data_IF_079921414101
#
_entry.id   IF_079921414101
#
_cell.length_a   1.000
_cell.length_b   1.000
_cell.length_c   1.000
_cell.angle_alpha   90.00
_cell.angle_beta   90.00
_cell.angle_gamma   90.00
#
_symmetry.space_group_name_H-M   'P 1'
#
loop_
_entity.id
_entity.type
_entity.pdbx_description
1 polymer ?
#
# COMPACT_ATOMS: atom_id res chain seq x y z
N UNK A 1 -22.38 40.01 12.78
CA UNK A 1 -21.02 39.51 12.47
C UNK A 1 -20.60 38.54 11.69
N UNK A 2 -19.34 39.33 10.33
CA UNK A 2 -18.88 38.83 9.87
C UNK A 2 -17.60 37.90 9.92
N UNK A 3 -18.09 36.70 9.55
CA UNK A 3 -16.78 35.67 9.38
C UNK A 3 -15.78 36.42 8.18
N UNK A 4 -14.42 36.22 8.53
CA UNK A 4 -13.43 36.55 7.95
C UNK A 4 -13.25 35.26 7.35
N UNK A 5 -12.47 35.16 5.88
CA UNK A 5 -11.82 33.66 5.22
C UNK A 5 -10.40 34.23 6.20
N UNK A 6 -9.86 33.01 5.73
CA UNK A 6 -8.63 32.65 6.67
C UNK A 6 -8.09 32.33 5.15
N UNK A 7 -7.33 33.40 4.61
CA UNK A 7 -6.33 33.33 3.63
C UNK A 7 -5.66 32.84 3.86
N UNK A 8 -4.91 31.68 3.41
CA UNK A 8 -3.78 30.79 2.82
C UNK A 8 -3.00 31.63 1.86
N UNK A 9 -2.11 32.22 2.35
CA UNK A 9 -1.13 32.65 1.39
C UNK A 9 0.03 32.07 1.01
N UNK A 10 -0.36 31.08 0.18
CA UNK A 10 0.78 30.08 -0.81
C UNK A 10 1.45 31.29 -1.46
N UNK A 11 2.38 31.32 -0.66
CA UNK A 11 4.24 31.98 -1.49
C UNK A 11 4.57 30.58 -2.00
N UNK A 12 4.64 31.18 -3.30
CA UNK A 12 5.99 30.72 -4.52
C UNK A 12 6.60 29.19 -4.22
N UNK A 13 6.61 28.04 -4.85
CA UNK A 13 7.61 27.29 -5.37
C UNK A 13 7.95 26.23 -4.38
N UNK A 14 7.07 25.59 -3.91
CA UNK A 14 7.37 24.02 -3.25
C UNK A 14 7.35 22.83 -4.22
N UNK A 15 8.50 22.33 -4.07
CA UNK A 15 8.72 20.87 -5.26
C UNK A 15 8.18 20.17 -4.35
N UNK A 16 7.10 20.04 -4.93
CA UNK A 16 6.03 18.61 -4.58
C UNK A 16 6.94 16.98 -5.34
N UNK A 17 7.92 16.93 -3.64
CA UNK A 17 8.58 15.13 -4.01
C UNK A 17 7.57 14.27 -4.10
N UNK A 18 7.30 13.68 -4.51
CA UNK A 18 7.06 12.12 -3.99
C UNK A 18 8.04 11.32 -3.22
N UNK A 19 7.37 10.27 -2.23
CA UNK A 19 8.41 9.61 -1.44
C UNK A 19 7.79 8.66 -1.72
N UNK A 20 8.72 7.28 -1.54
CA UNK A 20 8.18 5.60 -2.26
C UNK A 20 9.15 4.69 -0.79
N UNK A 21 8.53 4.03 -0.68
CA UNK A 21 8.94 3.05 -0.04
C UNK A 21 10.28 1.71 -1.28
N UNK A 22 11.05 1.45 -0.45
CA UNK A 22 12.05 1.02 -0.97
C UNK A 22 12.71 -0.37 -0.54
N UNK A 23 13.12 -1.09 -0.89
CA UNK A 23 14.29 -2.46 -0.28
C UNK A 23 15.32 -1.78 -0.94
N UNK A 24 16.35 -1.51 -0.26
CA UNK A 24 17.87 -1.08 -0.86
C UNK A 24 18.67 -1.97 -0.27
N UNK A 25 20.10 -2.08 -1.60
CA UNK A 25 21.31 -2.77 -0.65
C UNK A 25 22.34 -1.67 -0.70
N UNK A 26 23.54 -1.70 0.25
CA UNK A 26 24.31 -0.93 -0.01
C UNK A 26 25.29 -1.56 -0.62
N UNK A 27 26.13 -0.48 -1.55
CA UNK A 27 27.28 -1.35 -2.52
C UNK A 27 28.08 -2.14 -2.12
N UNK A 28 28.30 -2.84 -2.79
CA UNK A 28 29.67 -4.43 -1.80
C UNK A 28 30.95 -4.14 -1.96
N UNK A 29 31.30 -2.73 -2.15
CA UNK A 29 32.64 -2.25 -2.73
C UNK A 29 33.50 -1.03 -1.68
N UNK A 30 34.55 -1.36 -1.14
CA UNK A 30 34.72 -0.02 -0.07
C UNK A 30 35.55 0.94 -1.14
N UNK A 31 34.95 1.23 -2.31
CA UNK A 31 35.60 1.98 -2.75
C UNK A 31 34.76 2.91 -2.92
N UNK A 32 35.06 4.34 -2.57
CA UNK A 32 34.01 5.72 -2.36
C UNK A 32 33.93 5.81 -4.00
N UNK A 33 32.39 5.47 -3.89
CA UNK A 33 31.62 6.08 -5.21
C UNK A 33 31.84 7.58 -5.29
N UNK A 34 33.28 7.93 -6.18
CA UNK A 34 32.78 9.70 -6.05
C UNK A 34 31.85 10.65 -7.10
N UNK A 35 31.06 9.42 -7.61
CA UNK A 35 29.61 9.68 -8.59
C UNK A 35 29.11 8.47 -8.98
N UNK A 36 28.04 8.23 -8.82
CA UNK A 36 27.20 7.26 -9.79
C UNK A 36 25.95 8.46 -10.19
N UNK A 37 25.40 7.80 -11.76
CA UNK A 37 24.37 8.42 -12.46
C UNK A 37 23.14 7.43 -11.69
N UNK A 38 22.01 8.31 -11.04
CA UNK A 38 20.89 8.13 -11.14
C UNK A 38 19.85 8.19 -11.85
N UNK A 39 18.74 7.09 -12.20
CA UNK A 39 17.39 7.75 -12.96
C UNK A 39 16.17 7.69 -12.09
N UNK A 40 15.54 8.50 -12.07
CA UNK A 40 14.74 8.85 -11.43
C UNK A 40 13.13 9.40 -12.39
N UNK A 41 12.11 8.47 -11.52
CA UNK A 41 10.93 9.28 -11.86
C UNK A 41 10.93 10.45 -11.46
N UNK A 42 10.51 11.57 -12.46
CA UNK A 42 9.84 13.17 -11.72
C UNK A 42 8.28 13.45 -12.72
N UNK A 43 7.45 14.49 -11.63
CA UNK A 43 6.26 15.27 -12.43
C UNK A 43 7.58 15.93 -14.13
N UNK A 44 6.18 15.77 -14.52
CA UNK A 44 6.99 16.92 -16.18
C UNK A 44 5.62 17.80 -16.11
N UNK A 45 4.62 17.73 -15.29
CA UNK A 45 3.30 18.59 -14.88
C UNK A 45 2.42 18.13 -13.96
N UNK A 46 1.87 19.13 -12.96
CA UNK A 46 0.78 18.79 -12.24
C UNK A 46 -0.27 18.24 -12.98
N UNK A 47 -1.34 16.85 -12.80
CA UNK A 47 -2.37 16.32 -13.33
C UNK A 47 -3.47 17.05 -12.88
N UNK A 48 -4.75 17.06 -13.69
CA UNK A 48 -5.69 17.09 -12.69
C UNK A 48 -6.64 15.98 -13.33
N UNK A 49 -7.47 15.59 -12.31
CA UNK A 49 -8.40 14.14 -11.90
C UNK A 49 -7.67 13.04 -12.52
N UNK A 50 -7.47 12.33 -13.26
CA UNK A 50 -6.12 10.89 -13.21
C UNK A 50 -5.14 11.21 -14.03
N UNK A 51 -3.77 10.53 -12.93
CA UNK A 51 -2.66 10.73 -13.71
C UNK A 51 -2.46 10.07 -15.06
N UNK A 52 -1.63 10.76 -15.92
CA UNK A 52 -1.40 10.78 -17.25
C UNK A 52 0.11 10.36 -17.58
N UNK A 53 0.31 8.93 -18.39
CA UNK A 53 2.07 8.87 -18.70
C UNK A 53 2.53 10.08 -19.08
N UNK A 54 2.08 10.68 -19.51
CA UNK A 54 2.79 12.33 -19.98
C UNK A 54 2.70 13.02 -19.00
N UNK A 55 2.24 13.02 -17.91
CA UNK A 55 2.53 13.33 -16.64
C UNK A 55 4.10 13.74 -15.74
N UNK A 56 4.27 12.36 -16.31
CA UNK A 56 5.59 11.62 -15.65
C UNK A 56 6.92 12.26 -16.77
N UNK A 57 8.08 12.05 -16.24
CA UNK A 57 9.31 12.05 -16.98
C UNK A 57 11.03 11.21 -16.41
N UNK A 58 11.46 10.08 -17.23
CA UNK A 58 12.88 10.11 -16.21
C UNK A 58 13.44 11.21 -16.99
N UNK A 59 14.28 11.43 -15.94
CA UNK A 59 15.86 12.11 -15.70
C UNK A 59 16.48 11.58 -14.96
N UNK A 60 18.14 11.64 -15.88
CA UNK A 60 19.32 11.08 -15.05
C UNK A 60 20.10 12.59 -14.56
N UNK A 61 20.68 11.96 -13.00
CA UNK A 61 21.13 13.32 -12.93
C UNK A 61 22.41 11.94 -11.95
N UNK A 62 23.81 12.79 -12.01
CA UNK A 62 24.83 12.18 -11.26
C UNK A 62 24.54 12.65 -9.61
N UNK A 63 24.78 11.75 -9.18
CA UNK A 63 24.91 11.60 -7.57
C UNK A 63 25.99 11.41 -6.88
N UNK A 64 26.71 12.59 -6.11
CA UNK A 64 27.77 12.13 -5.56
C UNK A 64 27.39 12.08 -4.01
N UNK A 65 28.92 11.30 -3.36
CA UNK A 65 28.62 11.30 -1.94
C UNK A 65 29.47 12.62 -1.67
N UNK A 66 28.86 13.49 -0.51
CA UNK A 66 29.67 14.14 -0.02
C UNK A 66 30.74 14.27 1.38
N UNK A 67 31.32 15.06 1.44
CA UNK A 67 32.43 14.53 2.45
C UNK A 67 31.94 14.49 3.91
N UNK A 68 30.39 14.57 3.98
CA UNK A 68 30.25 14.50 5.22
C UNK A 68 29.76 12.69 5.82
N UNK A 69 30.38 12.37 6.55
CA UNK A 69 30.66 11.43 7.55
C UNK A 69 29.38 10.30 7.82
N UNK A 70 28.09 11.08 7.95
CA UNK A 70 26.50 10.39 7.85
C UNK A 70 25.71 10.32 6.72
N UNK A 71 26.68 10.66 5.26
CA UNK A 71 25.56 10.35 4.06
C UNK A 71 25.99 9.21 3.81
N UNK A 72 25.33 8.22 3.56
CA UNK A 72 25.02 6.96 2.76
C UNK A 72 24.55 7.28 1.17
N UNK A 73 24.87 6.44 0.24
CA UNK A 73 24.54 5.97 -1.07
C UNK A 73 23.12 4.29 -0.81
N UNK A 74 22.69 4.92 -1.24
CA UNK A 74 21.81 3.45 -1.46
C UNK A 74 20.92 2.99 -2.93
N UNK A 75 21.29 1.87 -2.98
CA UNK A 75 20.48 1.34 -4.45
C UNK A 75 19.19 0.61 -4.53
N UNK A 76 18.36 1.45 -4.92
CA UNK A 76 16.70 0.42 -5.11
C UNK A 76 17.16 -0.91 -5.48
N UNK A 77 16.73 -1.81 -5.06
CA UNK A 77 16.63 -3.18 -5.48
C UNK A 77 14.79 -3.80 -5.93
N UNK A 78 14.07 -3.41 -4.75
CA UNK A 78 12.96 -3.35 -5.20
C UNK A 78 11.68 -2.08 -4.98
N UNK A 79 10.83 -1.42 -5.60
CA UNK A 79 9.90 -0.39 -5.61
C UNK A 79 8.73 -0.52 -5.28
N UNK A 80 8.19 0.51 -4.19
CA UNK A 80 6.35 -0.41 -4.30
C UNK A 80 5.71 1.22 -5.11
N UNK A 81 4.24 0.77 -5.17
CA UNK A 81 3.80 1.51 -6.22
C UNK A 81 2.15 1.74 -5.77
N UNK A 82 1.92 2.58 -5.04
CA UNK A 82 1.04 2.79 -4.14
C UNK A 82 -0.63 3.88 -4.45
N UNK A 83 -1.58 3.78 -4.08
CA UNK A 83 -2.65 4.73 -3.91
C UNK A 83 -2.20 6.28 -3.74
N UNK A 84 -1.58 6.21 -2.53
CA UNK A 84 -1.88 7.02 -1.46
C UNK A 84 -0.66 8.32 -1.99
N UNK A 85 0.52 7.93 -2.58
CA UNK A 85 1.72 8.16 -3.22
C UNK A 85 1.34 9.29 -3.86
N UNK A 86 0.23 10.07 -4.26
CA UNK A 86 -0.53 10.85 -4.76
C UNK A 86 -0.39 12.32 -4.01
N UNK A 87 -0.44 11.63 -2.57
CA UNK A 87 -0.49 13.24 -1.39
C UNK A 87 1.04 13.49 -1.19
N UNK A 88 2.48 12.45 -0.44
CA UNK A 88 3.11 13.01 0.11
C UNK A 88 4.66 12.29 -0.27
N UNK A 89 5.53 13.13 0.30
CA UNK A 89 6.91 12.75 0.20
C UNK A 89 7.76 13.09 1.35
N UNK A 90 9.20 12.73 2.06
CA UNK A 90 10.51 13.10 2.69
C UNK A 90 11.46 12.33 3.20
N UNK A 91 12.93 12.35 3.83
CA UNK A 91 14.35 11.67 3.78
C UNK A 91 14.79 11.51 4.93
N UNK A 92 15.79 10.48 5.70
CA UNK A 92 16.84 10.74 5.75
C UNK A 92 17.01 8.91 6.77
N UNK A 93 18.47 8.71 7.49
CA UNK A 93 19.69 8.21 7.49
C UNK A 93 19.95 6.56 8.31
N UNK A 94 21.38 6.20 8.69
CA UNK A 94 21.94 5.10 9.10
C UNK A 94 22.49 3.73 8.59
N UNK A 95 23.38 3.25 8.23
CA UNK A 95 23.14 1.68 7.64
C UNK A 95 24.74 1.49 7.15
N UNK A 96 25.07 0.39 7.87
CA UNK A 96 26.45 -0.88 7.13
C UNK A 96 25.93 -0.63 5.64
N UNK A 97 27.38 -0.93 5.34
CA UNK A 97 27.54 -1.63 3.67
C UNK A 97 27.03 -2.76 3.94
N UNK A 98 26.29 -3.12 2.55
CA UNK A 98 26.03 -4.23 1.93
C UNK A 98 24.47 -4.84 2.84
N UNK A 99 24.08 -3.98 3.91
CA UNK A 99 22.97 -4.25 4.94
C UNK A 99 21.71 -3.53 3.94
N UNK A 100 20.52 -4.66 4.32
CA UNK A 100 19.22 -3.87 3.56
C UNK A 100 18.51 -3.19 4.20
N UNK A 101 17.98 -2.11 3.92
CA UNK A 101 17.39 -1.23 4.15
C UNK A 101 16.16 -1.01 3.80
N UNK A 102 14.86 -0.51 4.43
CA UNK A 102 13.32 0.14 4.06
C UNK A 102 13.90 1.46 4.00
N UNK A 103 13.48 2.20 2.89
CA UNK A 103 13.84 3.70 2.94
C UNK A 103 12.24 4.24 2.01
N UNK A 104 11.91 5.68 2.37
CA UNK A 104 11.24 6.44 1.53
C UNK A 104 12.00 7.57 0.80
N UNK A 105 12.22 7.39 -0.59
CA UNK A 105 13.32 7.91 -1.05
C UNK A 105 12.82 8.69 -2.71
N UNK A 106 11.76 8.39 -2.72
CA UNK A 106 11.70 8.51 -4.37
C UNK A 106 12.13 6.78 -5.45
N UNK A 107 10.84 7.16 -6.32
CA UNK A 107 11.33 6.10 -7.65
C UNK A 107 12.47 6.52 -8.09
N UNK A 108 13.63 6.41 -7.69
CA UNK A 108 15.16 6.14 -8.36
C UNK A 108 15.54 5.11 -7.97
N UNK A 109 16.92 4.96 -8.98
CA UNK A 109 18.27 3.56 -9.00
C UNK A 109 18.76 4.10 -7.43
N UNK A 110 19.79 5.13 -7.37
CA UNK A 110 20.52 5.60 -6.33
C UNK A 110 19.72 6.86 -5.72
N UNK A 111 20.39 6.84 -4.37
CA UNK A 111 19.73 7.91 -3.67
C UNK A 111 21.17 8.26 -2.78
N UNK A 112 21.61 9.41 -2.99
CA UNK A 112 22.61 10.01 -1.36
C UNK A 112 21.60 10.26 -0.24
N UNK A 113 21.80 10.01 0.77
CA UNK A 113 21.34 10.13 1.66
C UNK A 113 21.70 11.04 2.76
N UNK A 114 21.78 12.68 3.21
CA UNK A 114 22.40 13.01 3.96
C UNK A 114 21.99 12.92 5.18
N UNK A 115 21.37 12.90 5.33
CA UNK A 115 21.30 12.52 7.30
C UNK A 115 20.00 11.62 7.42
N UNK A 116 20.45 10.15 7.96
CA UNK A 116 20.08 8.86 7.95
C UNK A 116 18.81 8.93 9.17
N UNK A 117 19.11 9.27 9.94
CA UNK A 117 18.68 9.34 11.56
C UNK A 117 17.15 10.29 11.61
N UNK A 118 16.65 11.46 10.62
CA UNK A 118 15.40 12.18 10.26
C UNK A 118 14.04 11.42 10.86
N UNK A 119 13.48 12.03 11.61
CA UNK A 119 12.11 10.84 11.49
C UNK A 119 11.34 11.58 10.33
N UNK A 120 10.01 11.26 10.05
CA UNK A 120 9.27 11.41 9.42
C UNK A 120 7.95 10.63 9.77
N UNK A 121 6.30 11.23 9.02
CA UNK A 121 5.73 11.09 9.23
C UNK A 121 4.99 9.63 9.24
N UNK A 122 6.07 8.34 8.59
CA UNK A 122 6.12 7.00 8.54
C UNK A 122 6.86 6.21 9.38
N UNK A 123 7.40 7.38 10.28
CA UNK A 123 8.86 6.55 10.90
C UNK A 123 10.35 7.25 10.36
N UNK A 124 10.93 6.32 10.40
CA UNK A 124 12.55 7.09 9.71
C UNK A 124 12.64 6.53 8.33
N UNK A 125 12.88 7.86 7.85
CA UNK A 125 13.31 7.55 5.80
C UNK A 125 13.98 6.48 5.63
N UNK A 126 15.04 5.75 6.15
CA UNK A 126 15.81 4.90 6.51
C UNK A 126 15.60 3.72 7.27
N UNK A 127 15.47 2.89 7.89
CA UNK A 127 15.15 1.35 8.57
C UNK A 127 16.08 0.26 8.21
N UNK A 128 17.20 -0.14 9.32
CA UNK A 128 17.17 -1.49 8.95
C UNK A 128 16.03 -2.28 8.84
N UNK A 129 16.36 -3.58 7.63
CA UNK A 129 14.98 -4.30 7.13
C UNK A 129 15.86 -5.17 7.90
N UNK A 130 14.43 -5.57 9.27
CA UNK A 130 14.69 -6.86 9.94
C UNK A 130 14.54 -8.27 9.93
N UNK A 131 15.15 -9.11 10.25
CA UNK A 131 15.59 -10.29 9.91
C UNK A 131 13.78 -11.09 9.97
N UNK A 132 13.38 -11.36 8.17
CA UNK A 132 12.55 -11.98 8.11
C UNK A 132 12.38 -13.78 8.68
N UNK A 133 13.68 -14.09 9.18
CA UNK A 133 13.82 -15.38 9.34
C UNK A 133 13.30 -16.24 8.04
N UNK A 134 14.50 -15.91 6.92
CA UNK A 134 14.54 -16.35 5.47
C UNK A 134 13.25 -16.24 4.39
N UNK A 135 12.62 -15.33 4.97
CA UNK A 135 11.30 -14.93 4.07
C UNK A 135 11.82 -14.05 3.54
N UNK A 136 11.44 -13.77 1.72
CA UNK A 136 11.77 -12.89 1.18
C UNK A 136 12.08 -11.10 1.34
N UNK A 137 12.98 -10.70 1.36
CA UNK A 137 13.14 -9.29 1.98
C UNK A 137 12.32 -8.27 1.04
N UNK A 138 11.54 -8.64 -0.15
CA UNK A 138 10.65 -7.78 -0.87
C UNK A 138 8.98 -7.92 0.19
N UNK A 139 8.97 -8.54 1.06
CA UNK A 139 7.62 -8.54 1.64
C UNK A 139 7.58 -7.12 2.97
N UNK A 140 8.79 -6.46 2.57
CA UNK A 140 8.57 -5.48 3.57
C UNK A 140 8.23 -4.17 2.75
N UNK A 141 7.95 -4.68 1.66
CA UNK A 141 7.17 -3.41 1.01
C UNK A 141 5.80 -4.08 0.60
N UNK A 142 5.03 -4.77 1.27
CA UNK A 142 3.76 -5.57 1.19
C UNK A 142 3.64 -6.08 2.55
N UNK A 143 3.05 -7.71 2.44
CA UNK A 143 2.02 -7.95 3.56
C UNK A 143 3.68 -7.49 4.73
N UNK A 144 4.54 -7.99 4.98
CA UNK A 144 5.84 -7.22 6.16
C UNK A 144 6.07 -5.76 6.41
N UNK A 145 5.44 -5.16 5.34
CA UNK A 145 5.56 -3.27 5.51
C UNK A 145 4.39 -2.77 5.54
N UNK A 146 4.01 -1.75 4.92
CA UNK A 146 3.14 -0.72 5.26
C UNK A 146 1.51 -1.50 4.99
N UNK A 147 1.58 -1.71 3.63
CA UNK A 147 0.28 -2.17 3.52
C UNK A 147 -0.20 -3.63 4.50
N UNK A 148 0.78 -4.61 5.03
CA UNK A 148 0.02 -5.29 6.03
C UNK A 148 -0.21 -4.71 7.31
N UNK A 149 0.77 -3.92 7.67
CA UNK A 149 0.55 -3.30 8.75
C UNK A 149 -0.55 -2.35 8.99
N UNK A 150 -1.12 -2.13 7.66
CA UNK A 150 -2.50 -1.49 7.77
C UNK A 150 -3.71 -2.22 7.89
N UNK A 151 -3.33 -3.32 7.06
CA UNK A 151 -4.50 -4.55 7.29
C UNK A 151 -4.33 -5.15 8.60
N UNK A 152 -3.51 -5.47 9.05
CA UNK A 152 -3.01 -6.27 10.48
C UNK A 152 -3.83 -5.20 11.58
N UNK A 153 -3.52 -4.24 11.93
CA UNK A 153 -4.05 -2.90 13.03
C UNK A 153 -5.49 -2.49 12.80
N UNK A 154 -5.71 -2.02 11.20
CA UNK A 154 -6.84 -1.58 11.09
C UNK A 154 -7.69 -3.04 11.20
N UNK A 155 -7.69 -4.16 10.76
CA UNK A 155 -8.53 -4.69 11.31
C UNK A 155 -8.73 -5.26 13.05
N UNK A 156 -7.46 -6.05 13.18
CA UNK A 156 -7.58 -6.02 14.83
C UNK A 156 -7.48 -5.28 16.01
N UNK A 157 -7.20 -3.96 15.86
CA UNK A 157 -7.30 -2.69 16.62
C UNK A 157 -8.42 -2.32 16.64
N UNK A 158 -8.92 -1.97 15.11
CA UNK A 158 -10.46 -1.02 15.11
C UNK A 158 -11.70 -1.84 15.01
N UNK A 159 -11.72 -3.07 14.38
CA UNK A 159 -12.57 -3.91 14.30
C UNK A 159 -12.72 -5.24 15.15
N UNK A 160 -11.33 -5.27 15.95
CA UNK A 160 -11.85 -6.16 17.12
C UNK A 160 -12.29 -7.61 16.58
N UNK A 161 -11.82 -8.32 15.56
CA UNK A 161 -12.75 -9.50 14.89
C UNK A 161 -13.06 -10.62 15.95
N UNK A 162 -14.45 -11.22 16.15
CA UNK A 162 -14.77 -12.59 16.97
C UNK A 162 -14.92 -13.67 15.75
N UNK A 163 -14.67 -14.73 16.49
CA UNK A 163 -14.88 -16.20 15.78
C UNK A 163 -16.13 -16.11 15.40
N UNK A 164 -16.63 -16.18 13.97
CA UNK A 164 -18.16 -16.69 13.17
C UNK A 164 -18.75 -15.31 12.89
N UNK A 165 -18.06 -14.03 13.00
CA UNK A 165 -18.61 -12.51 12.69
C UNK A 165 -18.32 -13.09 11.14
N UNK A 166 -19.05 -12.21 10.49
CA UNK A 166 -18.66 -12.09 8.66
C UNK A 166 -18.29 -10.06 8.51
N UNK A 167 -17.34 -10.80 7.99
CA UNK A 167 -16.05 -9.55 7.52
C UNK A 167 -16.28 -9.09 5.95
N UNK A 168 -16.60 -8.27 5.23
CA UNK A 168 -16.60 -7.70 4.44
C UNK A 168 -15.50 -6.88 3.69
N UNK A 169 -14.74 -6.98 2.48
CA UNK A 169 -13.69 -6.03 2.13
C UNK A 169 -13.67 -5.49 1.08
N UNK A 170 -14.15 -4.50 0.93
CA UNK A 170 -13.67 -3.36 -0.52
C UNK A 170 -12.93 -3.41 -0.94
N UNK A 171 -12.37 -3.52 -2.13
CA UNK A 171 -11.35 -3.04 -3.07
C UNK A 171 -9.92 -4.44 -2.33
N UNK A 172 -10.54 -6.32 -2.36
CA UNK A 172 -10.12 -7.00 -1.21
C UNK A 172 -8.74 -7.39 -2.22
N UNK A 173 -9.00 -7.90 -3.45
CA UNK A 173 -7.32 -7.68 -4.49
C UNK A 173 -6.62 -7.02 -4.30
N UNK A 174 -6.68 -5.91 -3.33
CA UNK A 174 -5.56 -5.07 -3.66
C UNK A 174 -4.51 -5.08 -1.85
N UNK A 175 -3.27 -4.70 -2.13
CA UNK A 175 -2.15 -5.46 -1.03
C UNK A 175 -2.58 -5.12 0.29
N UNK A 176 -3.70 -4.09 0.58
CA UNK A 176 -3.64 -3.79 2.02
C UNK A 176 -5.53 -5.17 1.82
N UNK A 177 -6.33 -5.23 1.23
CA UNK A 177 -7.21 -5.92 1.11
C UNK A 177 -7.22 -7.18 1.52
N UNK A 178 -6.00 -7.95 0.94
CA UNK A 178 -5.97 -9.20 0.74
C UNK A 178 -5.41 -9.80 1.72
N UNK A 179 -4.66 -8.74 2.78
CA UNK A 179 -4.17 -9.44 3.57
C UNK A 179 -5.47 -8.87 5.08
N UNK A 180 -6.09 -8.52 4.76
CA UNK A 180 -7.24 -7.85 6.04
C UNK A 180 -8.21 -9.13 5.34
N UNK A 181 -8.46 -10.11 4.71
CA UNK A 181 -9.30 -10.96 4.32
C UNK A 181 -8.42 -12.48 5.02
N UNK A 182 -7.32 -12.61 4.69
CA UNK A 182 -6.62 -13.65 5.09
C UNK A 182 -6.66 -13.76 6.88
N UNK A 183 -6.29 -12.41 7.48
CA UNK A 183 -6.17 -12.67 8.78
C UNK A 183 -7.11 -12.37 9.39
N UNK A 184 -8.52 -11.97 8.74
CA UNK A 184 -9.98 -11.78 9.12
C UNK A 184 -9.92 -14.02 9.31
N UNK A 185 -9.54 -14.83 8.33
CA UNK A 185 -9.84 -16.25 8.18
C UNK A 185 -9.07 -16.53 9.71
N UNK A 186 -8.14 -16.10 9.86
CA UNK A 186 -6.88 -16.79 10.77
C UNK A 186 -8.01 -16.39 12.03
N UNK A 187 -8.76 -15.34 12.06
CA UNK A 187 -9.68 -15.08 13.42
C UNK A 187 -10.77 -15.85 13.50
N UNK A 188 -11.28 -16.44 12.36
CA UNK A 188 -11.99 -17.60 12.50
C UNK A 188 -13.98 -16.84 11.92
N UNK A 189 -13.51 -16.21 11.07
CA UNK A 189 -14.62 -14.89 10.44
C UNK A 189 -14.85 -15.80 9.00
N UNK A 190 -16.24 -15.32 8.65
CA UNK A 190 -16.49 -15.87 7.07
C UNK A 190 -16.28 -14.34 7.04
N UNK A 191 -15.68 -14.75 5.35
CA UNK A 191 -14.88 -13.52 4.81
C UNK A 191 -15.60 -13.10 3.19
N UNK A 192 -15.75 -12.37 3.14
CA UNK A 192 -16.41 -11.80 1.54
C UNK A 192 -15.83 -10.57 0.97
N UNK A 193 -15.37 -10.93 -0.72
CA UNK A 193 -14.25 -9.52 -0.80
C UNK A 193 -15.00 -9.36 -2.31
N UNK A 194 -14.51 -8.13 -2.42
CA UNK A 194 -15.01 -7.48 -3.92
C UNK A 194 -13.80 -6.72 -4.38
N UNK A 195 -13.75 -7.80 -5.46
CA UNK A 195 -13.06 -7.19 -6.82
C UNK A 195 -13.30 -6.62 -7.99
N UNK A 196 -12.66 -6.22 -8.97
CA UNK A 196 -13.23 -5.63 -10.27
C UNK A 196 -13.13 -6.47 -11.77
N UNK A 197 -12.85 -7.80 -11.14
CA UNK A 197 -11.98 -8.72 -12.27
C UNK A 197 -12.27 -10.21 -12.03
N UNK A 198 -12.88 -10.96 -13.30
CA UNK A 198 -12.60 -12.40 -12.43
C UNK A 198 -11.31 -12.93 -12.12
N UNK A 199 -10.47 -12.68 -12.38
CA UNK A 199 -8.91 -13.16 -11.96
C UNK A 199 -9.05 -12.79 -10.61
N UNK A 200 -8.88 -11.58 -10.05
CA UNK A 200 -9.06 -10.72 -9.06
C UNK A 200 -10.02 -12.23 -8.03
N UNK A 201 -11.25 -12.09 -8.58
CA UNK A 201 -12.26 -13.01 -8.22
C UNK A 201 -11.75 -14.07 -7.46
N UNK A 202 -11.33 -14.72 -8.60
CA UNK A 202 -10.37 -15.91 -8.90
C UNK A 202 -9.40 -16.35 -7.66
N UNK A 203 -8.01 -15.50 -7.96
CA UNK A 203 -7.44 -15.25 -6.79
C UNK A 203 -8.19 -14.74 -5.23
N UNK A 204 -8.94 -14.12 -5.05
CA UNK A 204 -9.35 -14.17 -3.55
C UNK A 204 -9.63 -15.77 -3.07
N UNK A 205 -10.14 -16.42 -3.83
CA UNK A 205 -10.74 -17.63 -3.56
C UNK A 205 -9.38 -18.44 -3.20
N UNK A 206 -8.95 -18.50 -4.20
CA UNK A 206 -7.27 -18.93 -3.55
C UNK A 206 -6.56 -18.80 -2.83
N UNK A 207 -7.11 -17.12 -2.18
CA UNK A 207 -6.42 -16.70 -0.73
C UNK A 207 -7.39 -17.08 0.69
N UNK A 208 -8.64 -17.85 0.21
CA UNK A 208 -9.37 -18.33 1.22
C UNK A 208 -10.60 -17.54 1.87
N UNK A 209 -11.01 -16.32 0.79
CA UNK A 209 -12.23 -16.37 0.94
C UNK A 209 -13.54 -16.85 0.40
N UNK A 210 -14.30 -16.93 1.60
CA UNK A 210 -15.28 -17.68 1.61
C UNK A 210 -16.44 -17.12 0.44
N UNK A 211 -16.54 -16.04 0.25
CA UNK A 211 -17.62 -15.26 -0.52
C UNK A 211 -16.80 -14.40 -1.90
N UNK A 212 -16.91 -14.28 -2.32
CA UNK A 212 -16.03 -12.86 -3.50
C UNK A 212 -17.13 -13.02 -4.77
N UNK A 213 -16.92 -11.40 -4.96
CA UNK A 213 -18.27 -11.00 -6.30
C UNK A 213 -17.69 -9.86 -6.76
N UNK A 214 -17.75 -9.85 -8.36
CA UNK A 214 -17.22 -8.57 -8.99
C UNK A 214 -18.40 -7.62 -9.09
N UNK A 215 -18.21 -6.73 -8.23
CA UNK A 215 -18.85 -5.08 -8.17
C UNK A 215 -18.80 -4.53 -9.95
N UNK A 216 -18.82 -4.84 -10.63
CA UNK A 216 -18.80 -4.60 -11.98
C UNK A 216 -19.83 -5.15 -12.89
N UNK A 217 -20.09 -6.74 -12.13
CA UNK A 217 -21.25 -7.50 -12.74
C UNK A 217 -22.59 -7.72 -11.56
N UNK A 218 -22.48 -7.43 -10.77
CA UNK A 218 -23.26 -8.10 -9.37
C UNK A 218 -23.08 -6.37 -8.68
N UNK A 219 -24.71 -5.57 -8.66
CA UNK A 219 -24.18 -4.89 -7.45
C UNK A 219 -23.77 -5.54 -6.02
N UNK A 220 -23.57 -4.50 -5.50
CA UNK A 220 -23.25 -4.93 -3.81
C UNK A 220 -24.43 -5.25 -3.08
N UNK A 221 -25.61 -4.33 -3.51
CA UNK A 221 -26.98 -4.86 -2.72
C UNK A 221 -27.02 -6.32 -3.56
N UNK A 222 -27.31 -6.72 -4.65
CA UNK A 222 -28.01 -8.23 -4.82
C UNK A 222 -26.51 -9.09 -4.07
N UNK A 223 -25.14 -8.84 -4.00
CA UNK A 223 -24.21 -9.95 -3.53
C UNK A 223 -24.55 -10.11 -2.05
N UNK A 224 -24.56 -8.94 -1.60
CA UNK A 224 -24.59 -8.67 0.26
C UNK A 224 -26.23 -9.71 0.96
N UNK A 225 -27.01 -9.22 0.10
CA UNK A 225 -28.32 -10.36 0.37
C UNK A 225 -28.10 -11.64 0.24
N UNK A 226 -27.23 -12.20 -0.75
CA UNK A 226 -26.92 -13.66 -1.23
C UNK A 226 -26.16 -14.19 0.05
N UNK A 227 -24.70 -13.34 0.28
CA UNK A 227 -23.73 -14.30 0.82
C UNK A 227 -24.00 -13.45 2.28
N UNK A 228 -24.80 -12.56 2.61
CA UNK A 228 -24.86 -12.21 3.71
C UNK A 228 -26.16 -11.80 4.34
N UNK A 229 -26.81 -12.94 4.05
CA UNK A 229 -28.45 -12.67 4.42
C UNK A 229 -28.75 -12.07 5.63
N UNK A 230 -27.74 -12.44 6.80
CA UNK A 230 -28.39 -11.91 8.40
C UNK A 230 -27.37 -10.45 8.06
N UNK A 231 -26.53 -10.02 7.76
CA UNK A 231 -25.89 -8.71 7.54
C UNK A 231 -24.67 -8.94 7.48
N UNK A 232 -23.87 -7.96 7.55
CA UNK A 232 -22.24 -7.68 7.86
C UNK A 232 -22.12 -7.23 9.41
N UNK A 233 -20.57 -7.76 9.87
CA UNK A 233 -20.69 -7.23 11.39
C UNK A 233 -19.57 -6.22 11.22
N UNK A 234 -18.78 -6.72 9.94
CA UNK A 234 -17.13 -5.67 9.97
C UNK A 234 -16.93 -5.43 8.55
N UNK A 235 -16.83 -3.89 8.10
CA UNK A 235 -16.22 -3.52 7.17
C UNK A 235 -15.66 -3.40 7.29
N UNK A 236 -14.63 -3.62 6.37
CA UNK A 236 -12.77 -2.65 6.26
C UNK A 236 -13.11 -2.10 4.79
N UNK A 237 -13.77 -0.95 4.79
CA UNK A 237 -13.50 0.26 3.71
C UNK A 237 -12.06 0.38 2.98
N UNK A 238 -11.69 0.36 1.32
CA UNK A 238 -10.51 0.73 1.14
C UNK A 238 -11.32 1.55 0.24
N UNK A 239 -12.53 1.83 -0.30
CA UNK A 239 -13.28 2.37 -1.81
C UNK A 239 -13.85 3.47 -1.38
N UNK A 240 -14.52 3.35 -0.42
CA UNK A 240 -15.64 4.95 -0.22
C UNK A 240 -17.08 5.01 -1.09
N UNK A 241 -17.30 6.27 -1.05
CA UNK A 241 -18.38 6.59 -2.20
C UNK A 241 -19.55 5.72 -2.37
N UNK A 242 -20.36 5.56 -3.44
CA UNK A 242 -21.61 4.63 -3.36
C UNK A 242 -21.79 3.14 -2.98
N UNK A 243 -20.16 2.47 -2.85
CA UNK A 243 -20.53 1.42 -2.57
C UNK A 243 -20.50 1.36 -1.09
N UNK A 244 -19.97 2.08 -0.27
CA UNK A 244 -19.85 2.22 1.21
C UNK A 244 -21.48 2.66 1.56
N UNK A 245 -21.78 3.82 1.00
CA UNK A 245 -22.88 3.85 1.07
C UNK A 245 -24.15 2.93 1.08
N UNK A 246 -23.99 2.21 -0.05
CA UNK A 246 -24.62 0.84 0.36
C UNK A 246 -24.69 -0.02 1.10
N UNK A 247 -23.80 -0.21 1.03
CA UNK A 247 -23.36 -1.26 2.66
C UNK A 247 -23.74 -0.78 3.71
N UNK A 248 -23.93 0.47 4.65
CA UNK A 248 -24.29 0.86 5.58
C UNK A 248 -25.84 1.23 5.59
N UNK A 249 -26.29 1.90 4.14
CA UNK A 249 -27.63 1.19 4.05
C UNK A 249 -28.20 0.22 4.22
N UNK A 250 -28.17 -0.83 3.76
CA UNK A 250 -28.76 -2.36 3.78
C UNK A 250 -28.02 -3.28 4.24
N UNK A 251 -26.80 -3.15 4.90
CA UNK A 251 -25.87 -4.64 4.82
C UNK A 251 -25.12 -4.78 5.97
N UNK A 252 -24.72 -3.52 6.87
CA UNK A 252 -24.85 -3.63 8.67
C UNK A 252 -25.45 -3.92 9.75
N UNK A 253 -25.19 -5.22 10.21
CA UNK A 253 -25.71 -5.51 11.50
C UNK A 253 -25.80 -4.15 11.99
N UNK A 254 -26.75 -4.14 13.13
CA UNK A 254 -26.82 -3.18 14.35
C UNK A 254 -25.50 -3.71 15.10
N UNK A 255 -25.32 -2.46 15.90
CA UNK A 255 -23.42 -2.01 16.23
C UNK A 255 -22.09 -2.77 15.62
N UNK A 256 -22.63 -2.83 14.47
CA UNK A 256 -21.68 -3.05 13.32
C UNK A 256 -20.30 -1.88 13.13
N UNK A 257 -18.80 -2.85 12.74
CA UNK A 257 -17.87 -1.83 13.32
C UNK A 257 -17.31 -1.54 11.30
N UNK A 258 -16.77 -0.30 11.47
CA UNK A 258 -16.41 -0.16 10.09
C UNK A 258 -14.88 0.34 9.82
N UNK A 259 -13.84 0.06 9.66
CA UNK A 259 -12.88 0.59 9.22
C UNK A 259 -12.22 1.42 8.04
N UNK A 260 -12.18 2.90 8.04
CA UNK A 260 -11.99 3.42 6.88
C UNK A 260 -10.48 3.32 6.45
N UNK A 261 -10.29 3.21 5.65
CA UNK A 261 -8.92 3.07 5.11
C UNK A 261 -8.67 3.77 3.99
N UNK A 262 -9.49 3.81 3.11
CA UNK A 262 -9.03 4.72 2.21
C UNK A 262 -10.16 5.05 1.55
N UNK A 263 -10.77 6.21 -0.06
CA UNK A 263 -11.60 5.93 -0.19
C UNK A 263 -11.31 6.63 -1.86
N UNK A 264 -10.58 5.56 -2.26
CA UNK A 264 -10.10 5.34 -3.75
C UNK A 264 -11.02 5.75 -4.90
N UNK A 265 -12.19 5.91 -4.74
CA UNK A 265 -13.23 6.09 -5.62
C UNK A 265 -13.34 7.73 -5.36
N UNK A 266 -12.74 8.61 -4.38
CA UNK A 266 -12.35 9.66 -4.65
C UNK A 266 -11.08 10.40 -4.58
N UNK A 267 -10.75 9.93 -4.89
CA UNK A 267 -9.05 10.61 -4.73
C UNK A 267 -9.00 11.33 -6.25
N UNK A 268 -9.64 11.24 -7.27
CA UNK A 268 -9.51 11.99 -8.42
C UNK A 268 -11.07 13.10 -8.43
N UNK A 269 -12.09 13.34 -8.01
CA UNK A 269 -13.05 13.65 -7.85
C UNK A 269 -13.19 13.73 -6.62
N UNK A 270 -14.10 15.27 -6.03
CA UNK A 270 -13.81 15.39 -4.98
C UNK A 270 -16.05 15.94 -5.08
N UNK A 271 -16.54 14.62 -5.37
CA UNK A 271 -18.06 14.44 -5.20
C UNK A 271 -18.61 14.55 -3.93
N UNK A 272 -19.82 15.50 -4.16
CA UNK A 272 -20.28 15.11 -2.61
C UNK A 272 -21.15 14.14 -2.48
N UNK A 273 -20.52 13.64 -1.19
CA UNK A 273 -21.25 12.57 -0.62
C UNK A 273 -22.43 12.24 -0.19
N UNK A 274 -22.96 11.34 -0.46
CA UNK A 274 -24.79 11.11 -0.02
C UNK A 274 -24.57 10.99 1.39
N UNK A 275 -25.37 11.59 2.12
CA UNK A 275 -25.13 11.56 3.91
C UNK A 275 -25.51 10.34 4.21
N UNK A 276 -24.79 9.71 5.52
CA UNK A 276 -24.71 8.22 5.79
C UNK A 276 -24.98 8.42 7.54
N UNK A 277 -25.23 9.52 7.71
CA UNK A 277 -25.25 10.02 9.40
C UNK A 277 -26.48 9.37 10.04
N UNK A 278 -27.75 8.93 8.77
CA UNK A 278 -29.07 8.02 9.64
C UNK A 278 -28.62 6.97 10.15
N UNK A 279 -27.62 6.12 8.96
CA UNK A 279 -27.39 4.85 9.35
C UNK A 279 -26.28 5.20 10.08
N UNK A 280 -25.85 5.60 10.65
CA UNK A 280 -24.91 5.36 11.69
C UNK A 280 -25.59 5.32 12.88
N UNK A 281 -26.78 6.30 12.90
CA UNK A 281 -27.60 6.69 14.50
C UNK A 281 -28.89 5.60 14.56
N UNK A 282 -29.35 5.11 13.40
CA UNK A 282 -30.04 4.07 13.50
C UNK A 282 -29.53 2.27 13.52
N UNK A 283 -28.73 2.07 13.27
CA UNK A 283 -27.52 0.99 13.57
C UNK A 283 -26.96 1.11 14.59
N UNK A 284 -26.29 1.88 15.15
CA UNK A 284 -25.21 2.28 16.05
C UNK A 284 -24.20 1.97 15.77
N UNK A 285 -23.92 2.36 14.38
CA UNK A 285 -22.31 2.15 14.14
C UNK A 285 -21.24 2.76 14.08
N UNK A 286 -20.33 1.77 14.82
CA UNK A 286 -18.68 1.75 15.13
C UNK A 286 -17.98 2.33 13.90
N UNK A 287 -17.52 3.74 13.53
CA UNK A 287 -16.27 4.13 12.43
C UNK A 287 -15.48 4.50 12.95
N UNK A 288 -14.59 3.86 12.53
CA UNK A 288 -12.95 4.30 12.75
C UNK A 288 -12.38 4.65 11.69
N UNK A 289 -11.18 5.61 11.95
CA UNK A 289 -10.57 5.63 10.69
C UNK A 289 -9.15 4.49 11.20
N UNK A 290 -8.37 4.32 10.24
CA UNK A 290 -7.31 3.29 9.50
C UNK A 290 -5.90 4.47 9.44
N UNK A 291 -5.38 4.82 10.41
CA UNK A 291 -3.95 5.85 10.76
C UNK A 291 -2.90 4.74 10.85
N UNK A 292 -1.84 4.74 9.87
CA UNK A 292 -1.26 3.22 10.18
C UNK A 292 0.35 4.08 10.75
N UNK A 293 0.24 5.27 10.60
CA UNK A 293 1.63 6.38 11.10
C UNK A 293 1.51 5.70 12.97
N UNK A 294 0.23 5.97 13.41
CA UNK A 294 0.17 5.50 15.09
C UNK A 294 0.64 3.81 15.26
N UNK A 295 0.88 3.22 14.57
CA UNK A 295 1.60 1.70 14.63
C UNK A 295 2.87 1.71 14.79
N UNK A 296 3.68 2.72 14.16
CA UNK A 296 4.86 2.49 13.95
C UNK A 296 6.18 2.41 15.29
N UNK A 297 5.79 1.91 16.16
CA UNK A 297 5.85 1.91 17.59
C UNK A 297 6.38 -0.01 18.19
N UNK A 298 4.94 -0.03 17.35
CA UNK A 298 4.46 -1.89 17.40
C UNK A 298 4.97 -2.19 15.92
N UNK A 299 5.60 -2.01 15.27
CA UNK A 299 6.20 -2.55 13.98
C UNK A 299 7.15 -3.75 13.62
N UNK A 300 7.63 -4.25 15.02
CA UNK A 300 8.67 -5.42 15.17
C UNK A 300 7.17 -6.76 15.70
N UNK A 301 6.55 -5.84 16.58
CA UNK A 301 5.36 -7.03 16.98
C UNK A 301 4.87 -7.56 15.56
N UNK A 302 4.13 -6.54 15.16
CA UNK A 302 3.25 -7.01 13.47
C UNK A 302 4.84 -7.73 13.07
N UNK A 303 5.38 -7.31 12.92
CA UNK A 303 6.70 -8.46 12.21
C UNK A 303 6.83 -9.51 12.43
N UNK A 304 6.77 -9.98 13.52
CA UNK A 304 6.83 -11.34 14.09
C UNK A 304 6.31 -11.97 13.94
N UNK A 305 4.64 -11.70 14.46
CA UNK A 305 3.39 -12.07 14.61
C UNK A 305 3.00 -12.10 12.87
N UNK A 306 3.46 -11.79 12.20
CA UNK A 306 2.75 -11.66 10.70
C UNK A 306 3.57 -13.06 9.81
N UNK A 307 5.04 -12.68 10.25
CA UNK A 307 6.34 -13.50 9.53
C UNK A 307 5.79 -15.56 10.57
N UNK A 308 5.22 -15.23 11.87
CA UNK A 308 4.75 -16.39 12.04
C UNK A 308 3.88 -17.09 11.18
N UNK A 309 2.45 -16.20 11.15
CA UNK A 309 1.40 -16.63 10.05
C UNK A 309 2.00 -17.33 8.96
N UNK A 310 2.54 -16.40 8.53
CA UNK A 310 3.42 -17.14 6.64
C UNK A 310 3.95 -18.13 7.43
N UNK A 311 5.10 -18.83 8.17
CA UNK A 311 5.95 -19.87 8.52
C UNK A 311 4.93 -21.20 8.33
N UNK A 312 3.58 -20.64 9.15
CA UNK A 312 2.63 -21.70 9.14
C UNK A 312 1.65 -21.78 8.62
N UNK A 313 1.94 -21.27 7.39
CA UNK A 313 0.96 -21.36 6.15
C UNK A 313 0.00 -20.56 6.45
N UNK A 314 -0.24 -19.88 7.07
CA UNK A 314 -1.91 -19.34 7.85
C UNK A 314 -2.04 -18.06 6.96
N UNK A 315 -1.50 -17.50 6.31
CA UNK A 315 -1.11 -16.41 5.19
C UNK A 315 -0.24 -17.41 4.00
N UNK A 316 -1.07 -16.46 2.75
CA UNK A 316 -0.14 -17.19 1.88
C UNK A 316 0.53 -15.31 1.05
N UNK A 317 1.68 -15.59 0.35
CA UNK A 317 2.33 -14.09 -0.14
C UNK A 317 2.67 -15.21 -1.73
N UNK A 318 1.83 -13.81 -2.54
CA UNK A 318 2.17 -14.44 -3.95
C UNK A 318 2.73 -13.13 -4.11
N UNK A 319 3.67 -13.70 -4.84
CA UNK A 319 4.62 -12.17 -5.90
C UNK A 319 4.71 -12.46 -6.87
N UNK A 320 4.36 -10.57 -7.50
CA UNK A 320 4.73 -10.63 -8.77
C UNK A 320 5.90 -10.68 -9.36
N UNK A 321 6.64 -10.82 -10.56
CA UNK A 321 8.23 -10.65 -11.48
C UNK A 321 8.71 -9.49 -11.18
N UNK A 322 9.38 -9.42 -10.90
CA UNK A 322 10.43 -7.74 -11.08
C UNK A 322 9.73 -7.63 -12.18
N UNK A 323 9.86 -5.83 -12.14
CA UNK A 323 9.92 -5.53 -13.04
C UNK A 323 10.66 -3.78 -13.00
N UNK A 324 10.78 -3.74 -14.16
CA UNK A 324 11.77 -2.16 -14.35
C UNK A 324 11.16 -0.74 -13.76
N UNK A 325 12.08 -0.18 -13.42
CA UNK A 325 11.67 1.31 -12.72
C UNK A 325 10.54 2.26 -14.57
N UNK A 326 10.66 1.81 -15.61
CA UNK A 326 9.75 2.04 -16.93
C UNK A 326 8.34 1.79 -16.26
N UNK A 327 7.87 0.63 -15.65
CA UNK A 327 6.69 0.02 -15.59
C UNK A 327 6.25 0.75 -14.14
N UNK A 328 6.82 1.30 -13.24
CA UNK A 328 6.14 1.65 -12.26
C UNK A 328 5.00 2.87 -12.73
N UNK A 329 5.44 3.75 -13.68
CA UNK A 329 4.53 5.10 -14.16
C UNK A 329 3.44 4.58 -14.61
N UNK A 330 3.45 3.23 -15.31
CA UNK A 330 2.41 2.97 -15.89
C UNK A 330 1.18 2.08 -15.22
N UNK A 331 1.99 1.46 -14.14
CA UNK A 331 1.41 1.10 -13.07
C UNK A 331 0.29 2.34 -12.14
N UNK A 332 1.04 3.32 -12.13
CA UNK A 332 0.40 4.01 -11.26
C UNK A 332 -0.59 4.88 -11.74
N UNK A 333 -0.64 4.98 -12.95
CA UNK A 333 -2.03 5.43 -14.12
C UNK A 333 -2.92 4.60 -13.93
N UNK A 334 -2.43 3.30 -14.06
CA UNK A 334 -3.34 1.80 -13.92
C UNK A 334 -4.09 1.93 -12.19
N UNK A 335 -4.03 2.56 -11.44
CA UNK A 335 -4.76 1.95 -10.30
C UNK A 335 -6.13 2.54 -10.43
N UNK A 336 -6.31 3.59 -11.49
CA UNK A 336 -7.75 3.91 -11.05
C UNK A 336 -8.24 3.10 -12.38
N UNK A 337 -8.06 2.44 -13.08
CA UNK A 337 -8.22 1.45 -14.31
C UNK A 337 -9.06 0.06 -13.83
N UNK A 338 -8.73 -0.11 -12.17
CA UNK A 338 -8.93 -1.25 -11.49
C UNK A 338 -8.21 -2.19 -12.38
N UNK A 339 -7.36 -2.32 -13.27
CA UNK A 339 -6.54 -3.35 -14.03
C UNK A 339 -5.33 -3.74 -12.81
N UNK A 340 -5.02 -3.24 -11.91
CA UNK A 340 -4.03 -3.79 -10.79
C UNK A 340 -4.66 -4.88 -9.68
N UNK A 341 -3.88 -5.85 -9.32
CA UNK A 341 -4.45 -6.82 -8.43
C UNK A 341 -3.31 -6.41 -7.48
N UNK A 342 -3.43 -6.40 -6.29
CA UNK A 342 -2.35 -6.12 -5.02
C UNK A 342 -1.55 -5.15 -5.09
N UNK A 343 -0.32 -4.94 -4.29
CA UNK A 343 1.21 -4.25 -5.05
C UNK A 343 2.15 -5.22 -5.53
N UNK A 344 2.19 -4.26 -6.79
CA UNK A 344 3.25 -4.42 -7.39
C UNK A 344 4.73 -4.23 -6.98
N UNK A 345 5.40 -5.04 -7.01
CA UNK A 345 7.32 -4.65 -6.73
C UNK A 345 7.22 -5.15 -7.97
N UNK A 346 8.67 -3.72 -7.99
CA UNK A 346 9.55 -3.67 -9.07
C UNK A 346 10.97 -4.15 -9.08
N UNK A 347 11.24 -4.69 -9.27
CA UNK A 347 12.65 -5.57 -9.30
C UNK A 347 13.70 -4.53 -10.39
N UNK A 348 14.77 -3.85 -10.36
CA UNK A 348 16.01 -3.65 -10.73
C UNK A 348 16.64 -4.89 -10.97
N UNK A 349 17.62 -4.63 -12.32
CA UNK A 349 18.52 -5.86 -12.73
C UNK A 349 19.42 -5.07 -12.10
N UNK A 350 19.97 -6.18 -11.74
CA UNK A 350 21.25 -5.73 -11.30
C UNK A 350 22.57 -5.62 -12.08
N UNK A 351 23.16 -5.22 -12.24
CA UNK A 351 24.21 -4.65 -13.50
C UNK A 351 25.48 -5.47 -13.40
N UNK A 352 25.55 -6.73 -12.63
CA UNK A 352 26.93 -7.78 -12.44
C UNK A 352 26.82 -8.91 -12.78
N UNK A 353 25.31 -9.43 -13.05
CA UNK A 353 25.03 -10.74 -13.53
C UNK A 353 24.48 -11.00 -14.90
N UNK A 354 25.32 -11.39 -15.81
CA UNK A 354 24.50 -11.48 -17.42
C UNK A 354 23.99 -12.23 -17.46
N UNK A 355 23.04 -12.43 -18.24
CA UNK A 355 21.77 -13.34 -18.36
C UNK A 355 21.88 -14.76 -18.71
N UNK A 356 21.47 -15.44 -18.48
CA UNK A 356 20.80 -16.79 -19.31
C UNK A 356 19.56 -16.91 -19.08
N UNK A 357 18.44 -16.19 -19.88
CA UNK A 357 17.36 -16.39 -20.40
C UNK A 357 16.29 -17.72 -20.16
N UNK A 358 15.67 -17.79 -19.53
CA UNK A 358 14.49 -18.94 -19.47
C UNK A 358 13.47 -17.94 -19.35
N UNK A 359 12.26 -18.13 -19.78
CA UNK A 359 10.89 -17.51 -20.05
C UNK A 359 10.07 -18.92 -19.82
N UNK A 360 9.16 -18.71 -18.62
CA UNK A 360 8.38 -19.46 -18.15
C UNK A 360 7.27 -18.51 -17.35
N UNK A 361 6.03 -18.39 -18.01
CA UNK A 361 4.95 -17.41 -18.25
C UNK A 361 4.33 -17.89 -16.86
N UNK A 362 4.46 -17.45 -15.52
CA UNK A 362 3.21 -17.77 -14.63
C UNK A 362 3.07 -16.63 -13.83
N UNK A 363 2.39 -15.46 -14.19
CA UNK A 363 1.99 -14.09 -13.40
C UNK A 363 1.40 -14.31 -11.86
N UNK A 364 2.08 -14.06 -11.01
CA UNK A 364 1.73 -14.00 -9.37
C UNK A 364 1.37 -13.02 -8.67
N UNK A 365 0.72 -12.29 -8.22
CA UNK A 365 0.57 -11.03 -7.45
C UNK A 365 0.26 -11.21 -6.10
N UNK A 366 0.67 -9.83 -5.16
CA UNK A 366 1.18 -9.26 -4.29
C UNK A 366 0.32 -8.17 -4.27
#
# INVERSE_FOLDING_TARGET
MAARPILCLLGSKAFVGFRWSSVCVFGESGRRYETTVARKWTLAKQWEGEPQLSDFRVIEEPVTLSSNAKEILIEAIYLSVDPYMRIKASNTPRFPTGGLVLANVGWRTHTAVPDPDKEELFGPVVRPLPDFGGLSPSLAIGCLGMPGMTGYFGLLDRCQPQAGETVLVSGAAGAVGSIVGQVAKVQGCTVIGSAGSKEKCDWLQELGFDHVFNYKEKSVDEALTEMAPDGVDIYFDNVGGDFTYDVMKSHMKFNGRIAICGAIAQYNAWERERSTTMFIIDKQLNIKGVYVPAYNNRYYEFVAQMSQWIREGKLSTKKQSPMDLRTCRTLLCRFSEDRISGRLLSGLPNPTRTLRTTLNSQMAFV
#
